data_IF_022982227180
#
_entry.id   IF_022982227180
#
_cell.length_a   1.000
_cell.length_b   1.000
_cell.length_c   1.000
_cell.angle_alpha   90.00
_cell.angle_beta   90.00
_cell.angle_gamma   90.00
#
_symmetry.space_group_name_H-M   'P 1'
#
loop_
_entity.id
_entity.type
_entity.pdbx_description
1 polymer ?
#
# COMPACT_ATOMS: atom_id res chain seq x y z
N UNK A 1 0.38 -31.60 26.96
CA UNK A 1 -0.15 -32.22 25.61
C UNK A 1 -0.48 -30.44 25.40
N UNK A 2 0.39 -29.76 24.36
CA UNK A 2 0.52 -28.68 24.01
C UNK A 2 -0.84 -28.54 22.77
N UNK A 3 -1.81 -27.93 23.05
CA UNK A 3 -2.93 -27.52 21.97
C UNK A 3 -2.36 -27.48 21.04
N UNK A 4 -2.27 -28.39 20.04
CA UNK A 4 -1.94 -28.27 18.27
C UNK A 4 -2.54 -27.16 17.76
N UNK A 5 -3.49 -26.21 18.27
CA UNK A 5 -4.18 -24.86 17.75
C UNK A 5 -3.83 -23.84 18.52
N UNK A 6 -2.94 -23.86 19.27
CA UNK A 6 -2.60 -23.02 19.99
C UNK A 6 -1.35 -22.03 19.47
N UNK A 7 -1.11 -20.95 19.44
CA UNK A 7 0.36 -20.30 18.53
C UNK A 7 0.55 -18.66 19.76
N UNK A 8 2.10 -18.64 19.92
CA UNK A 8 2.75 -17.39 20.79
C UNK A 8 2.04 -16.43 20.25
N UNK A 9 1.89 -16.12 18.62
CA UNK A 9 1.02 -15.16 17.81
C UNK A 9 0.89 -15.53 16.30
N UNK A 10 -0.65 -15.22 16.64
CA UNK A 10 -1.71 -15.05 15.14
C UNK A 10 -1.31 -13.34 14.44
N UNK A 11 -1.08 -13.68 13.06
CA UNK A 11 -0.77 -12.79 12.43
C UNK A 11 -2.21 -12.52 11.12
N UNK A 12 -2.97 -11.98 11.17
CA UNK A 12 -4.37 -11.38 10.30
C UNK A 12 -4.01 -10.69 9.47
N UNK A 13 -3.96 -10.94 8.04
CA UNK A 13 -3.36 -10.50 6.85
C UNK A 13 -2.13 -10.49 6.55
N UNK A 14 -1.53 -10.73 5.59
CA UNK A 14 -0.30 -10.82 4.89
C UNK A 14 0.74 -9.44 4.16
N UNK A 15 -0.16 -8.48 4.72
CA UNK A 15 0.13 -7.24 3.58
C UNK A 15 1.25 -6.27 4.24
N UNK A 16 1.40 -5.11 4.29
CA UNK A 16 2.54 -4.39 4.62
C UNK A 16 2.95 -4.73 6.20
N UNK A 17 1.84 -4.47 6.91
CA UNK A 17 1.88 -4.66 8.58
C UNK A 17 2.20 -6.18 8.97
N UNK A 18 1.80 -6.88 8.33
CA UNK A 18 1.61 -8.25 8.75
C UNK A 18 2.71 -9.23 8.50
N UNK A 19 3.11 -9.02 7.36
CA UNK A 19 4.36 -9.53 6.11
C UNK A 19 5.81 -9.17 7.19
N UNK A 20 5.62 -7.45 7.31
CA UNK A 20 6.85 -7.05 8.10
C UNK A 20 6.99 -7.59 9.32
N UNK A 21 5.91 -7.75 10.38
CA UNK A 21 5.91 -8.03 11.53
C UNK A 21 6.52 -9.47 11.68
N UNK A 22 5.90 -10.71 10.37
CA UNK A 22 5.97 -11.79 10.40
C UNK A 22 7.69 -12.29 10.38
N UNK A 23 8.63 -11.10 9.36
CA UNK A 23 9.70 -11.08 9.39
C UNK A 23 10.64 -10.84 10.15
N UNK A 24 9.92 -9.77 11.29
CA UNK A 24 10.87 -9.65 12.52
C UNK A 24 10.45 -10.67 13.64
N UNK A 25 9.51 -11.29 13.54
CA UNK A 25 8.98 -12.18 14.64
C UNK A 25 9.70 -13.70 14.30
N UNK A 26 9.79 -13.86 12.94
CA UNK A 26 10.26 -15.18 12.57
C UNK A 26 11.94 -15.67 13.50
N UNK A 27 12.60 -15.05 13.61
CA UNK A 27 14.15 -15.62 14.22
C UNK A 27 13.53 -15.75 15.82
N UNK A 28 12.73 -15.49 16.36
CA UNK A 28 12.43 -15.14 17.97
C UNK A 28 12.10 -16.91 18.48
N UNK A 29 12.24 -17.19 17.21
CA UNK A 29 11.44 -18.71 17.83
C UNK A 29 9.79 -18.91 18.24
N UNK A 30 9.50 -18.08 18.46
CA UNK A 30 8.21 -18.07 18.14
C UNK A 30 6.96 -18.82 17.38
N UNK A 31 5.88 -19.22 18.17
CA UNK A 31 5.20 -20.04 17.24
C UNK A 31 4.38 -18.95 16.64
N UNK A 32 4.26 -18.83 15.42
CA UNK A 32 3.82 -17.51 14.66
C UNK A 32 2.83 -18.08 13.62
N UNK A 33 1.59 -17.89 13.56
CA UNK A 33 0.48 -17.94 12.80
C UNK A 33 -0.14 -17.19 11.76
N UNK A 34 0.50 -17.04 10.22
CA UNK A 34 0.37 -16.18 9.95
C UNK A 34 -1.17 -16.55 8.85
N UNK A 35 -2.85 -15.91 8.88
CA UNK A 35 -3.79 -16.28 8.20
C UNK A 35 -4.31 -14.78 6.51
N UNK A 36 -3.73 -15.89 5.75
CA UNK A 36 -4.29 -14.81 4.50
C UNK A 36 -5.49 -14.89 4.32
N UNK A 37 -6.22 -14.63 3.65
CA UNK A 37 -8.10 -14.38 3.10
C UNK A 37 -7.71 -14.82 1.64
N UNK A 38 -6.48 -14.24 0.98
CA UNK A 38 -6.70 -14.69 -0.48
C UNK A 38 -5.80 -15.88 -0.33
N UNK A 39 -4.77 -16.41 -1.72
CA UNK A 39 -3.92 -16.95 -2.23
C UNK A 39 -2.76 -16.62 -2.89
N UNK A 40 -1.71 -17.06 -2.87
CA UNK A 40 -0.17 -16.23 -3.92
C UNK A 40 -0.81 -16.08 -4.99
N UNK A 41 -0.45 -14.47 -5.64
CA UNK A 41 -0.32 -13.91 -7.04
C UNK A 41 -0.13 -15.55 -7.84
N UNK A 42 -0.93 -15.71 -8.97
CA UNK A 42 0.16 -16.49 -9.91
C UNK A 42 1.85 -15.94 -10.86
N UNK A 43 2.46 -16.45 -10.89
CA UNK A 43 3.55 -16.29 -11.24
C UNK A 43 3.13 -16.68 -13.03
N UNK A 44 2.80 -15.75 -13.68
CA UNK A 44 2.42 -15.86 -15.62
C UNK A 44 2.47 -14.39 -16.22
N UNK A 45 2.59 -14.61 -17.35
CA UNK A 45 2.58 -13.60 -18.15
C UNK A 45 2.19 -12.62 -17.87
N UNK A 46 0.65 -12.90 -17.63
CA UNK A 46 -0.58 -11.77 -17.53
C UNK A 46 -0.37 -11.00 -16.14
N UNK A 47 0.98 -10.95 -15.59
CA UNK A 47 1.38 -10.38 -14.26
C UNK A 47 1.75 -8.82 -15.29
N UNK A 48 2.06 -9.21 -16.34
CA UNK A 48 2.93 -8.04 -17.59
C UNK A 48 1.99 -7.42 -18.55
N UNK A 49 0.61 -7.94 -18.80
CA UNK A 49 -0.05 -7.56 -19.42
C UNK A 49 -1.29 -6.60 -18.91
N UNK A 50 -1.57 -5.24 -19.86
CA UNK A 50 -2.36 -4.47 -18.75
C UNK A 50 -3.84 -4.67 -19.00
N UNK A 51 -3.93 -5.43 -20.40
CA UNK A 51 -5.36 -6.40 -19.91
C UNK A 51 -5.72 -6.94 -19.16
N UNK A 52 -5.07 -8.05 -19.08
CA UNK A 52 -5.19 -8.45 -17.88
C UNK A 52 -5.30 -7.76 -16.40
N UNK A 53 -4.36 -7.29 -15.81
CA UNK A 53 -4.68 -6.54 -14.50
C UNK A 53 -5.37 -5.31 -14.49
N UNK A 54 -5.34 -4.42 -15.30
CA UNK A 54 -5.91 -3.14 -15.18
C UNK A 54 -7.68 -3.14 -15.50
N UNK A 55 -7.23 -4.11 -17.05
CA UNK A 55 -8.59 -3.81 -17.86
C UNK A 55 -9.77 -4.95 -17.49
N UNK A 56 -9.10 -6.39 -17.29
CA UNK A 56 -9.72 -7.09 -16.60
C UNK A 56 -9.89 -7.79 -15.10
N UNK A 57 -9.23 -6.63 -14.41
CA UNK A 57 -8.71 -6.88 -12.90
C UNK A 57 -8.97 -8.19 -12.57
N UNK A 58 -7.95 -8.84 -13.28
CA UNK A 58 -7.91 -10.33 -12.94
C UNK A 58 -8.13 -11.04 -11.54
N UNK A 59 -6.69 -10.16 -10.70
CA UNK A 59 -6.32 -10.25 -9.34
C UNK A 59 -6.64 -10.00 -8.66
N UNK A 60 -7.94 -8.85 -8.89
CA UNK A 60 -8.74 -8.32 -8.14
C UNK A 60 -9.80 -8.67 -7.47
N UNK A 61 -10.02 -9.04 -6.38
CA UNK A 61 -11.28 -8.99 -5.31
C UNK A 61 -12.46 -8.61 -6.23
N UNK A 62 -13.52 -10.05 -6.17
CA UNK A 62 -15.02 -10.15 -6.62
C UNK A 62 -15.77 -9.77 -5.61
N UNK A 63 -15.54 -9.02 -4.37
CA UNK A 63 -16.29 -8.58 -3.09
C UNK A 63 -17.16 -7.15 -4.12
N UNK A 64 -18.35 -7.26 -3.07
CA UNK A 64 -18.75 -5.82 -3.21
C UNK A 64 -19.35 -5.59 -2.30
N UNK A 65 -18.87 -4.17 -1.88
CA UNK A 65 -19.46 -3.45 -0.73
C UNK A 65 -20.59 -2.52 -0.83
N UNK A 66 -20.94 -1.84 -0.05
CA UNK A 66 -21.83 -0.64 -0.57
C UNK A 66 -21.47 0.52 0.05
N UNK A 67 -22.60 1.32 -0.78
CA UNK A 67 -22.03 3.22 -0.42
C UNK A 67 -22.88 3.11 0.70
N UNK A 68 -23.32 4.13 0.97
CA UNK A 68 -24.43 4.90 2.24
C UNK A 68 -25.50 4.14 1.81
N UNK A 69 -25.75 4.34 0.42
CA UNK A 69 -27.22 4.55 -0.14
C UNK A 69 -27.54 3.22 -0.60
N UNK A 70 -26.71 2.19 -0.27
CA UNK A 70 -26.69 0.67 -0.50
C UNK A 70 -26.19 0.62 -1.91
N UNK A 71 -25.79 1.04 -2.58
CA UNK A 71 -25.69 0.81 -4.29
C UNK A 71 -24.61 -0.55 -4.24
N UNK A 72 -23.92 -1.16 -4.80
CA UNK A 72 -22.76 -1.61 -5.50
C UNK A 72 -21.76 -1.00 -4.99
N UNK A 73 -20.42 -1.45 -4.24
CA UNK A 73 -19.14 -1.05 -4.45
C UNK A 73 -18.14 -1.93 -4.44
N UNK A 74 -17.39 -1.95 -5.75
CA UNK A 74 -16.42 -2.96 -5.87
C UNK A 74 -15.20 -1.71 -5.47
N UNK A 75 -14.38 -3.26 -4.11
CA UNK A 75 -13.35 -2.23 -3.62
C UNK A 75 -12.12 -2.11 -5.17
N UNK A 76 -10.98 -1.57 -5.00
CA UNK A 76 -9.99 -1.94 -5.87
C UNK A 76 -8.91 -2.26 -5.02
N UNK A 77 -8.96 -3.72 -4.50
CA UNK A 77 -8.10 -3.96 -3.56
C UNK A 77 -7.96 -5.57 -3.94
N UNK A 78 -6.76 -6.27 -3.29
CA UNK A 78 -6.28 -7.43 -3.74
C UNK A 78 -6.48 -8.35 -2.41
N UNK A 79 -6.92 -9.49 -2.42
CA UNK A 79 -6.52 -10.92 -1.28
C UNK A 79 -5.78 -11.84 -1.76
N UNK A 80 -4.30 -11.55 -1.11
CA UNK A 80 -3.23 -12.40 -1.68
C UNK A 80 -2.17 -12.09 -0.54
N UNK A 81 -1.11 -13.43 -0.97
CA UNK A 81 0.22 -13.50 0.05
C UNK A 81 0.51 -11.84 -0.07
N UNK A 82 1.41 -11.15 0.40
CA UNK A 82 1.46 -10.12 0.33
C UNK A 82 0.64 -8.63 0.07
N UNK A 83 -0.58 -8.88 0.12
CA UNK A 83 -1.82 -7.88 -0.15
C UNK A 83 -1.57 -6.64 -0.82
N UNK A 84 -2.26 -5.56 -1.09
CA UNK A 84 -1.63 -4.77 -2.14
C UNK A 84 -0.21 -4.10 -1.77
N UNK A 85 0.54 -4.80 -1.60
CA UNK A 85 2.04 -4.42 -1.74
C UNK A 85 3.02 -4.86 -2.78
N UNK A 86 1.62 -6.35 -3.50
CA UNK A 86 1.95 -6.85 -4.84
C UNK A 86 1.61 -6.16 -5.99
N UNK A 87 1.20 -4.62 -5.91
CA UNK A 87 0.56 -4.10 -7.30
C UNK A 87 0.45 -2.67 -6.97
N UNK A 88 1.47 -1.98 -6.11
CA UNK A 88 1.77 -0.87 -5.38
C UNK A 88 2.95 -0.36 -6.08
N UNK A 89 3.15 0.69 -6.60
CA UNK A 89 4.27 1.07 -7.37
C UNK A 89 5.55 1.32 -6.72
N UNK A 90 5.86 0.82 -5.49
CA UNK A 90 6.89 0.87 -5.03
C UNK A 90 7.89 2.30 -4.35
N UNK A 91 6.97 2.92 -4.46
CA UNK A 91 7.41 4.77 -3.75
C UNK A 91 6.96 4.28 -2.64
N UNK A 92 7.94 4.35 -1.92
CA UNK A 92 8.40 4.34 -0.19
C UNK A 92 8.69 5.72 0.27
N UNK A 93 8.12 6.61 0.76
CA UNK A 93 8.12 8.19 1.31
C UNK A 93 8.01 8.02 3.00
N UNK A 94 9.02 7.98 3.51
CA UNK A 94 8.23 8.87 4.77
C UNK A 94 7.25 9.89 5.00
N UNK A 95 6.85 10.07 6.14
CA UNK A 95 6.01 11.38 6.61
C UNK A 95 7.01 12.34 6.72
N UNK A 96 6.32 13.85 6.76
CA UNK A 96 7.38 14.85 7.39
C UNK A 96 6.69 14.96 8.68
N UNK A 97 7.87 15.74 8.90
CA UNK A 97 8.24 15.80 10.62
C UNK A 97 6.58 16.23 10.67
N UNK A 98 6.24 17.52 10.03
CA UNK A 98 5.34 18.42 10.08
C UNK A 98 4.07 17.54 10.48
N UNK A 99 3.70 16.75 9.75
CA UNK A 99 2.74 15.49 9.39
C UNK A 99 2.16 14.71 10.90
N UNK A 100 3.41 15.04 11.93
CA UNK A 100 2.78 14.62 13.32
C UNK A 100 2.45 15.65 13.95
N UNK A 101 2.48 16.92 13.57
CA UNK A 101 1.78 18.05 14.33
C UNK A 101 0.55 18.44 14.28
N UNK A 102 0.09 19.45 14.40
CA UNK A 102 -1.52 19.80 14.28
C UNK A 102 -1.35 20.53 12.49
N UNK A 103 -1.74 20.41 11.70
CA UNK A 103 -1.88 20.41 10.49
C UNK A 103 -3.40 20.77 9.84
N UNK A 104 -3.10 22.60 9.52
CA UNK A 104 -4.21 23.20 8.98
C UNK A 104 -4.48 22.94 7.49
N UNK A 105 -4.99 22.82 7.25
CA UNK A 105 -5.24 22.14 5.84
C UNK A 105 -6.60 23.16 4.77
N UNK A 106 -7.09 23.18 3.72
CA UNK A 106 -8.62 24.07 3.19
C UNK A 106 -9.50 23.74 3.74
N UNK A 107 -10.03 22.34 3.81
CA UNK A 107 -11.60 21.86 4.18
C UNK A 107 -11.20 21.75 5.93
N UNK A 108 -10.07 22.09 7.21
CA UNK A 108 -10.28 21.39 8.54
C UNK A 108 -8.52 21.34 8.63
N UNK A 109 -8.80 20.47 10.07
CA UNK A 109 -7.75 20.45 10.49
C UNK A 109 -7.66 18.90 11.05
N UNK A 110 -6.45 18.50 10.52
CA UNK A 110 -5.56 17.54 10.78
C UNK A 110 -4.91 17.53 12.05
N UNK A 111 -5.32 16.48 13.20
CA UNK A 111 -4.74 16.70 14.94
C UNK A 111 -3.77 16.17 15.01
N UNK A 112 -2.86 16.45 15.71
CA UNK A 112 -1.38 15.96 16.16
C UNK A 112 -1.55 14.51 16.32
N UNK A 113 0.05 13.89 15.99
CA UNK A 113 0.31 12.48 16.69
C UNK A 113 0.47 12.76 18.07
N UNK A 114 -0.23 11.66 18.27
CA UNK A 114 0.55 11.37 20.11
C UNK A 114 2.10 10.68 20.24
N UNK A 115 2.61 10.36 18.93
CA UNK A 115 3.74 10.20 18.64
C UNK A 115 4.44 11.56 18.33
N UNK A 116 5.32 11.54 18.20
CA UNK A 116 6.69 12.43 17.25
C UNK A 116 7.49 11.74 15.64
N UNK A 117 7.63 12.20 14.50
CA UNK A 117 8.93 11.81 13.74
C UNK A 117 9.55 11.16 14.52
N UNK A 118 10.73 12.06 15.56
CA UNK A 118 11.95 11.29 16.20
C UNK A 118 11.71 10.21 16.82
N UNK A 119 10.55 9.93 17.10
CA UNK A 119 10.39 8.23 17.61
C UNK A 119 10.33 7.58 16.90
N UNK A 120 9.92 7.85 15.47
CA UNK A 120 9.58 6.68 14.45
C UNK A 120 10.55 6.93 13.60
N UNK A 121 11.55 8.27 13.66
CA UNK A 121 12.65 8.17 12.26
C UNK A 121 13.25 6.87 12.44
N UNK A 122 13.89 6.01 13.79
CA UNK A 122 14.49 4.69 13.66
C UNK A 122 13.58 3.73 13.08
N UNK A 123 12.37 3.58 13.17
CA UNK A 123 11.78 2.53 12.21
C UNK A 123 11.57 2.91 10.69
N UNK A 124 11.55 3.96 10.38
CA UNK A 124 11.53 4.27 9.27
C UNK A 124 13.23 3.95 8.41
N UNK A 125 13.94 4.28 8.89
CA UNK A 125 15.36 3.86 8.79
C UNK A 125 15.24 2.41 8.65
N UNK A 126 14.73 1.86 9.76
CA UNK A 126 14.58 -0.02 9.37
C UNK A 126 13.47 -0.39 7.89
N UNK A 127 12.60 0.60 7.85
CA UNK A 127 11.75 0.01 6.87
C UNK A 127 12.70 -0.07 5.39
N UNK A 128 12.89 0.97 5.40
CA UNK A 128 13.74 1.37 4.02
C UNK A 128 15.03 0.62 3.87
N UNK A 129 15.79 -0.13 4.44
CA UNK A 129 16.70 -0.89 5.07
C UNK A 129 15.98 -2.42 4.20
N UNK A 130 15.04 -2.88 4.87
CA UNK A 130 13.99 -3.57 5.00
C UNK A 130 13.53 -4.39 3.68
N UNK A 131 12.85 -2.96 2.73
CA UNK A 131 12.22 -2.69 2.05
C UNK A 131 13.42 -2.75 0.50
N UNK A 132 13.99 -2.40 0.55
CA UNK A 132 15.78 -2.32 -0.28
C UNK A 132 15.60 -0.77 -0.81
N UNK A 133 15.32 0.24 -0.13
CA UNK A 133 14.70 1.77 -0.51
C UNK A 133 16.08 2.51 -1.40
N UNK A 134 15.39 2.33 -2.75
CA UNK A 134 16.94 3.87 -3.10
C UNK A 134 16.04 5.04 -3.05
N UNK A 135 17.39 5.84 -2.83
CA UNK A 135 17.28 7.52 -2.93
C UNK A 135 18.33 7.91 -2.90
N UNK A 136 18.37 9.13 -2.57
CA UNK A 136 19.49 10.09 -1.95
C UNK A 136 18.86 11.30 -1.17
N UNK A 137 19.15 11.46 -0.23
CA UNK A 137 18.94 12.58 1.11
C UNK A 137 19.30 13.63 0.24
N UNK A 138 18.25 14.68 0.79
CA UNK A 138 18.75 16.29 0.89
C UNK A 138 18.25 16.46 -0.52
N UNK A 139 17.71 15.90 -1.52
CA UNK A 139 17.20 16.31 -2.81
C UNK A 139 15.68 16.59 -2.72
N UNK A 140 15.17 15.58 -1.95
CA UNK A 140 13.78 16.38 -1.27
C UNK A 140 13.63 17.78 -0.57
N UNK A 141 13.01 18.70 -1.12
CA UNK A 141 13.16 19.66 -0.02
C UNK A 141 12.66 19.88 1.35
N UNK A 142 11.72 18.78 1.32
CA UNK A 142 11.11 18.54 2.40
C UNK A 142 11.74 17.36 3.46
N UNK A 143 12.32 17.07 2.46
CA UNK A 143 13.10 15.28 3.57
C UNK A 143 13.74 15.63 5.12
N UNK A 144 12.74 14.49 5.71
CA UNK A 144 12.63 14.88 7.22
C UNK A 144 13.99 14.04 7.79
N UNK A 145 14.53 14.57 8.62
CA UNK A 145 15.91 14.59 9.28
C UNK A 145 15.93 12.94 9.23
N UNK A 146 17.29 12.15 8.75
CA UNK A 146 17.72 10.61 8.84
C UNK A 146 18.97 10.49 9.41
N UNK A 147 19.03 9.65 10.35
CA UNK A 147 20.07 8.82 10.97
C UNK A 147 20.94 8.39 9.92
N UNK A 148 20.35 8.02 9.23
CA UNK A 148 21.33 7.23 8.06
C UNK A 148 21.09 7.86 6.13
N UNK A 149 21.97 7.44 5.80
CA UNK A 149 21.56 7.56 4.54
C UNK A 149 20.42 6.29 3.86
N UNK A 150 19.60 5.92 2.80
CA UNK A 150 19.31 5.51 2.24
C UNK A 150 19.87 4.19 1.93
N UNK A 151 19.66 2.96 1.86
CA UNK A 151 20.77 1.61 1.59
C UNK A 151 20.97 1.55 0.36
N UNK A 152 20.36 2.41 -0.34
CA UNK A 152 20.75 1.55 -1.80
C UNK A 152 20.90 3.12 -2.61
N UNK A 153 21.35 3.41 -3.70
CA UNK A 153 21.48 4.92 -4.63
C UNK A 153 20.17 5.06 -5.13
N UNK A 154 19.96 6.10 -5.54
CA UNK A 154 18.89 6.47 -6.39
C UNK A 154 18.65 6.37 -7.50
N UNK A 155 17.57 5.45 -7.86
CA UNK A 155 17.50 5.17 -9.16
C UNK A 155 17.67 5.83 -10.61
N UNK A 156 18.14 5.92 -11.33
CA UNK A 156 19.07 7.12 -12.13
C UNK A 156 17.72 7.11 -13.36
N UNK A 157 17.54 8.57 -13.45
CA UNK A 157 16.35 8.64 -14.46
C UNK A 157 16.89 8.27 -15.94
N UNK A 158 15.81 8.12 -16.56
CA UNK A 158 15.74 7.96 -18.37
C UNK A 158 15.81 8.79 -19.00
N UNK A 159 16.68 9.14 -20.07
CA UNK A 159 17.12 10.48 -20.74
C UNK A 159 15.68 11.76 -20.77
N UNK A 160 14.59 11.06 -21.25
CA UNK A 160 13.54 12.22 -20.91
C UNK A 160 13.07 12.39 -20.01
N UNK A 161 13.41 11.50 -18.88
CA UNK A 161 13.20 12.32 -17.34
C UNK A 161 13.41 13.09 -17.09
N UNK A 162 14.92 13.11 -17.02
CA UNK A 162 16.23 13.39 -16.69
C UNK A 162 16.26 15.03 -17.78
N UNK A 163 15.57 14.98 -18.81
CA UNK A 163 15.63 16.19 -19.16
C UNK A 163 14.19 17.34 -18.28
N UNK A 164 13.17 16.20 -18.00
CA UNK A 164 12.31 17.06 -17.60
C UNK A 164 12.62 17.59 -16.20
N UNK A 165 13.48 17.06 -15.57
CA UNK A 165 13.73 17.36 -13.79
C UNK A 165 14.88 18.23 -14.50
N UNK A 166 15.94 18.66 -15.22
CA UNK A 166 16.60 19.69 -15.56
C UNK A 166 15.53 20.95 -15.82
N UNK A 167 14.51 21.03 -16.83
CA UNK A 167 13.74 21.69 -17.11
C UNK A 167 13.00 22.24 -15.93
N UNK A 168 12.17 21.44 -15.15
CA UNK A 168 12.18 21.70 -13.46
C UNK A 168 12.58 22.62 -12.54
N UNK A 169 14.23 22.29 -12.67
CA UNK A 169 15.35 22.96 -11.81
C UNK A 169 15.56 24.30 -12.66
N UNK A 170 15.62 24.37 -14.09
CA UNK A 170 15.53 25.68 -14.92
C UNK A 170 14.39 26.88 -14.53
N UNK A 171 13.29 26.02 -14.31
CA UNK A 171 12.24 26.95 -13.76
C UNK A 171 11.95 27.34 -12.20
N UNK A 172 13.11 27.01 -11.59
CA UNK A 172 12.86 27.25 -10.19
C UNK A 172 12.48 26.34 -9.17
N UNK A 173 11.73 24.97 -9.38
CA UNK A 173 11.53 23.67 -8.86
C UNK A 173 12.78 23.10 -8.23
N UNK A 174 12.36 22.32 -7.45
CA UNK A 174 13.49 21.31 -6.69
C UNK A 174 13.10 20.03 -7.10
N UNK A 175 13.31 19.15 -8.52
CA UNK A 175 13.22 17.89 -8.33
C UNK A 175 13.97 17.06 -8.05
N UNK A 176 13.64 15.93 -7.46
CA UNK A 176 14.23 15.06 -6.47
C UNK A 176 13.65 13.14 -7.11
N UNK A 177 14.71 12.26 -6.52
CA UNK A 177 14.54 11.49 -7.08
C UNK A 177 13.23 10.57 -6.15
N UNK A 178 12.31 9.84 -6.48
CA UNK A 178 11.42 9.03 -6.25
C UNK A 178 12.16 7.98 -5.12
N UNK A 179 12.22 7.56 -4.01
CA UNK A 179 12.64 6.82 -3.09
C UNK A 179 11.76 5.49 -3.45
N UNK A 180 12.19 4.60 -3.94
CA UNK A 180 12.32 4.03 -4.53
C UNK A 180 12.57 1.65 -3.68
N UNK A 181 11.03 1.09 -3.58
CA UNK A 181 11.67 -0.41 -2.49
C UNK A 181 12.13 -1.31 -3.94
N UNK A 182 12.81 -1.40 -5.21
CA UNK A 182 13.13 -2.18 -5.36
C UNK A 182 14.51 -3.09 -5.35
N UNK A 183 14.63 -3.84 -5.84
CA UNK A 183 15.81 -4.74 -6.07
C UNK A 183 16.78 -4.97 -6.96
N UNK A 184 17.22 -3.58 -7.28
CA UNK A 184 18.25 -3.32 -8.80
C UNK A 184 19.38 -3.04 -8.33
N UNK A 185 20.34 -3.48 -9.12
CA UNK A 185 21.70 -3.40 -9.49
C UNK A 185 22.24 -2.42 -10.86
N UNK A 186 22.27 -1.28 -11.15
CA UNK A 186 22.05 -0.77 -12.12
C UNK A 186 23.76 -0.82 -12.57
N UNK A 187 24.75 -0.63 -11.48
CA UNK A 187 26.13 -1.07 -11.91
C UNK A 187 26.58 -2.26 -12.53
N UNK A 188 25.76 -3.47 -12.43
CA UNK A 188 25.71 -4.99 -12.90
C UNK A 188 24.46 -5.33 -13.20
N UNK A 189 24.04 -4.45 -14.40
CA UNK A 189 22.73 -4.39 -14.88
C UNK A 189 22.27 -5.96 -15.19
N UNK A 190 23.49 -6.86 -15.87
CA UNK A 190 23.07 -7.98 -16.20
C UNK A 190 22.75 -9.07 -15.12
N UNK A 191 22.91 -9.03 -14.00
CA UNK A 191 22.93 -9.67 -12.83
C UNK A 191 21.68 -8.92 -12.06
N UNK A 192 21.31 -8.09 -12.27
CA UNK A 192 20.16 -7.37 -11.59
C UNK A 192 19.37 -7.80 -11.42
N UNK A 193 18.51 -8.14 -10.23
CA UNK A 193 17.27 -9.05 -10.19
C UNK A 193 16.06 -8.31 -10.55
N UNK A 194 15.86 -6.60 -10.73
CA UNK A 194 15.04 -5.53 -10.96
C UNK A 194 15.42 -5.32 -12.95
N UNK A 195 14.83 -5.59 -13.55
CA UNK A 195 15.11 -5.63 -15.03
C UNK A 195 14.10 -4.02 -15.44
N UNK A 196 14.04 -2.76 -14.25
CA UNK A 196 13.37 -2.08 -14.64
C UNK A 196 12.36 -1.98 -15.76
N UNK A 197 11.08 -2.99 -15.70
CA UNK A 197 10.43 -2.94 -16.77
C UNK A 197 8.99 -2.33 -16.51
N UNK A 198 8.58 -2.26 -17.36
CA UNK A 198 7.16 -1.05 -17.44
C UNK A 198 5.98 -1.08 -16.86
N UNK A 199 5.94 -2.43 -16.07
CA UNK A 199 4.62 -2.97 -14.88
C UNK A 199 5.27 -3.28 -14.08
N UNK A 200 5.99 -2.27 -13.52
CA UNK A 200 6.23 -2.14 -12.23
C UNK A 200 4.59 -1.30 -11.08
N UNK A 201 4.18 -0.64 -11.58
CA UNK A 201 3.21 1.01 -10.94
C UNK A 201 1.91 -0.29 -11.59
N UNK A 202 1.05 -0.65 -10.21
CA UNK A 202 0.10 -1.19 -10.51
C UNK A 202 -0.41 -2.97 -11.04
N UNK A 203 0.98 -3.65 -11.31
CA UNK A 203 1.55 -4.84 -11.60
C UNK A 203 2.05 -5.75 -10.44
N UNK A 204 1.66 -7.17 -10.37
CA UNK A 204 2.49 -7.59 -10.16
C UNK A 204 3.98 -8.14 -10.17
N UNK A 205 4.93 -7.98 -9.59
CA UNK A 205 6.23 -8.49 -10.70
C UNK A 205 6.45 -9.63 -10.81
N UNK A 206 6.54 -9.83 -12.03
CA UNK A 206 6.74 -11.01 -12.33
C UNK A 206 8.31 -12.22 -11.72
N UNK A 207 9.26 -10.76 -11.59
CA UNK A 207 10.58 -11.81 -11.52
C UNK A 207 10.76 -11.17 -10.09
N UNK A 208 9.37 -10.65 -9.18
CA UNK A 208 10.14 -10.97 -7.63
C UNK A 208 11.01 -10.05 -7.14
N UNK A 209 11.32 -9.15 -8.34
CA UNK A 209 11.98 -7.85 -7.65
C UNK A 209 11.63 -6.73 -7.33
N UNK A 210 10.17 -6.05 -7.19
CA UNK A 210 9.06 -5.21 -6.50
C UNK A 210 9.47 -5.50 -5.05
N UNK A 211 10.25 -4.97 -4.39
CA UNK A 211 10.48 -4.86 -2.75
C UNK A 211 8.76 -5.09 -1.90
N UNK A 212 7.82 -6.20 -2.20
CA UNK A 212 6.72 -6.30 -1.50
C UNK A 212 6.55 -7.01 -0.67
N UNK A 213 5.71 -7.25 0.24
CA UNK A 213 5.30 -8.08 1.83
C UNK A 213 5.64 -9.52 1.27
N UNK A 214 5.25 -9.75 0.73
CA UNK A 214 5.46 -11.44 0.47
C UNK A 214 6.45 -11.36 0.07
N UNK A 215 7.76 -10.83 -0.75
CA UNK A 215 8.83 -11.33 -1.24
C UNK A 215 10.14 -10.91 0.35
N UNK A 216 9.73 -10.23 0.52
CA UNK A 216 10.71 -9.62 1.73
C UNK A 216 10.32 -10.09 2.96
N UNK A 217 8.72 -9.94 3.18
CA UNK A 217 8.11 -10.16 4.73
C UNK A 217 7.82 -12.18 4.54
N UNK A 218 6.70 -12.26 3.93
CA UNK A 218 6.32 -13.68 4.56
C UNK A 218 7.12 -14.49 3.69
N UNK A 219 7.63 -14.43 2.07
CA UNK A 219 8.70 -15.49 1.86
C UNK A 219 9.56 -16.17 2.93
N UNK A 220 10.09 -14.85 3.24
CA UNK A 220 11.47 -15.16 3.65
C UNK A 220 11.14 -15.54 5.29
N UNK A 221 10.36 -15.05 6.25
CA UNK A 221 10.02 -15.85 7.74
C UNK A 221 9.52 -17.26 7.55
N UNK A 222 9.00 -17.30 6.06
CA UNK A 222 8.39 -18.92 6.19
C UNK A 222 9.79 -19.69 6.06
N UNK A 223 10.45 -19.84 5.41
CA UNK A 223 12.00 -20.58 6.03
C UNK A 223 11.81 -20.86 7.06
N UNK A 224 11.82 -20.12 8.20
CA UNK A 224 11.80 -20.71 9.68
C UNK A 224 10.32 -21.73 10.24
N UNK A 225 11.05 -22.77 10.64
CA UNK A 225 10.21 -23.65 11.32
C UNK A 225 8.98 -23.37 12.03
N UNK A 226 9.07 -22.64 12.85
CA UNK A 226 8.41 -21.91 13.97
C UNK A 226 7.01 -21.10 13.18
N UNK A 227 6.91 -20.89 11.99
CA UNK A 227 6.17 -19.74 11.31
C UNK A 227 5.77 -20.81 10.23
N UNK A 228 3.98 -20.49 10.46
CA UNK A 228 3.18 -21.42 9.21
C UNK A 228 2.14 -20.28 9.10
N UNK A 229 1.96 -20.27 7.65
CA UNK A 229 0.82 -19.41 6.22
C UNK A 229 -0.12 -20.93 6.29
N UNK A 230 -1.51 -19.95 6.41
CA UNK A 230 -2.54 -20.67 5.83
C UNK A 230 -3.45 -19.29 4.88
N UNK A 231 -3.33 -20.11 4.07
CA UNK A 231 -3.76 -19.26 2.77
C UNK A 231 -5.34 -19.49 2.78
N UNK A 232 -6.08 -18.74 1.81
CA UNK A 232 -7.54 -19.49 1.89
C UNK A 232 -8.73 -18.97 2.94
N UNK A 233 -7.89 -18.12 3.58
CA UNK A 233 -8.44 -18.39 5.44
C UNK A 233 -8.76 -16.93 5.51
N UNK A 234 -10.86 -16.85 5.92
CA UNK A 234 -11.17 -15.83 6.33
C UNK A 234 -10.80 -15.88 7.32
N UNK A 235 -10.87 -14.69 7.93
CA UNK A 235 -10.57 -14.58 9.58
C UNK A 235 -12.35 -13.97 9.86
N UNK A 236 -12.95 -14.70 10.55
CA UNK A 236 -14.83 -14.21 10.14
C UNK A 236 -14.98 -13.60 11.84
N UNK A 237 -14.05 -13.74 12.68
CA UNK A 237 -14.51 -13.30 14.12
C UNK A 237 -13.34 -13.47 14.99
N UNK A 238 -13.64 -12.64 16.02
CA UNK A 238 -12.58 -12.75 17.34
C UNK A 238 -13.34 -13.22 18.33
N UNK A 239 -13.23 -14.06 18.74
CA UNK A 239 -14.49 -14.59 20.47
C UNK A 239 -13.52 -14.01 21.49
N UNK A 240 -13.94 -13.46 22.18
CA UNK A 240 -13.45 -12.93 23.64
C UNK A 240 -13.55 -14.33 25.19
N UNK A 241 -13.03 -14.15 25.56
CA UNK A 241 -13.38 -15.33 26.98
C UNK A 241 -14.60 -14.43 27.53
N UNK A 242 -15.11 -14.97 28.70
CA UNK A 242 -15.87 -14.96 29.09
C UNK A 242 -16.18 -13.01 30.18
N UNK A 243 -14.80 -12.86 30.40
CA UNK A 243 -14.56 -11.78 30.65
C UNK A 243 -14.61 -10.73 29.77
N UNK A 244 -14.72 -10.62 28.73
CA UNK A 244 -14.26 -9.67 27.33
C UNK A 244 -12.77 -9.03 27.48
N UNK A 245 -12.03 -9.36 28.28
CA UNK A 245 -10.94 -8.91 28.19
C UNK A 245 -9.49 -9.59 27.37
N UNK A 246 -9.92 -10.62 27.26
CA UNK A 246 -8.62 -11.65 26.25
C UNK A 246 -9.45 -12.29 24.83
N UNK A 247 -8.71 -11.86 23.66
CA UNK A 247 -9.10 -12.78 22.40
C UNK A 247 -9.04 -14.67 22.93
N UNK A 248 -10.24 -15.20 23.35
CA UNK A 248 -10.08 -16.99 23.47
C UNK A 248 -9.95 -17.45 22.07
N UNK A 249 -10.45 -17.37 21.43
CA UNK A 249 -10.17 -17.74 19.81
C UNK A 249 -10.26 -17.01 18.54
N UNK A 250 -10.07 -17.10 17.44
CA UNK A 250 -9.56 -16.69 16.10
C UNK A 250 -10.77 -17.51 15.30
N UNK A 251 -11.30 -16.94 14.35
CA UNK A 251 -12.85 -18.24 14.15
C UNK A 251 -12.04 -18.37 12.50
N UNK A 252 -11.76 -18.86 12.06
CA UNK A 252 -11.05 -18.85 10.88
C UNK A 252 -12.35 -20.00 9.89
N UNK A 253 -12.68 -19.44 8.46
CA UNK A 253 -13.42 -19.95 7.64
C UNK A 253 -12.77 -20.55 6.32
N UNK A 254 -12.78 -21.91 5.91
CA UNK A 254 -11.48 -22.14 4.65
C UNK A 254 -12.57 -23.21 4.18
N UNK A 255 -12.19 -23.65 3.14
CA UNK A 255 -12.97 -24.13 2.01
C UNK A 255 -14.30 -24.90 3.07
N UNK A 256 -15.17 -23.98 3.20
CA UNK A 256 -16.33 -24.18 3.86
C UNK A 256 -16.29 -24.81 4.95
N UNK A 257 -15.62 -25.08 5.59
CA UNK A 257 -15.10 -25.55 7.06
C UNK A 257 -14.64 -24.49 8.02
N UNK A 258 -14.92 -24.38 9.03
CA UNK A 258 -14.75 -23.49 10.69
C UNK A 258 -13.49 -24.12 11.30
N UNK A 259 -12.71 -23.90 11.44
CA UNK A 259 -11.58 -24.00 12.47
C UNK A 259 -11.19 -22.77 13.82
N UNK A 260 -11.03 -23.39 14.50
CA UNK A 260 -10.53 -22.30 16.01
C UNK A 260 -9.14 -22.44 16.13
N UNK A 261 -8.37 -20.67 16.49
CA UNK A 261 -7.16 -21.08 16.55
C UNK A 261 -7.03 -20.04 17.88
N UNK A 262 -6.30 -20.38 19.32
CA UNK A 262 -5.62 -19.76 20.34
C UNK A 262 -4.49 -19.04 20.24
N UNK A 263 -4.41 -18.04 20.51
CA UNK A 263 -2.87 -17.31 20.82
C UNK A 263 -2.61 -16.36 22.02
N UNK A 264 -1.33 -15.85 22.42
CA UNK A 264 -1.20 -15.25 23.44
C UNK A 264 -1.30 -13.82 22.75
N UNK A 265 -1.04 -13.61 21.59
CA UNK A 265 -1.37 -12.07 21.15
C UNK A 265 -1.48 -12.21 19.30
N UNK A 266 -2.89 -11.60 19.24
CA UNK A 266 -3.68 -11.61 18.25
C UNK A 266 -3.19 -10.21 17.52
N UNK A 267 -2.50 -10.20 16.38
CA UNK A 267 -2.46 -9.15 15.40
C UNK A 267 -3.32 -8.85 14.26
N UNK A 268 -4.23 -7.80 14.09
CA UNK A 268 -5.14 -7.53 13.12
C UNK A 268 -4.31 -6.68 12.12
N UNK A 269 -3.99 -6.73 11.02
CA UNK A 269 -3.21 -6.40 10.31
C UNK A 269 -4.19 -6.82 8.41
N UNK A 270 -5.44 -6.32 8.54
CA UNK A 270 -6.04 -6.69 7.51
C UNK A 270 -6.13 -5.70 6.70
N UNK A 271 -5.55 -4.84 6.49
CA UNK A 271 -5.82 -3.51 6.24
C UNK A 271 -6.68 -2.29 6.62
N UNK A 272 -6.95 -1.09 6.24
CA UNK A 272 -7.56 -0.05 7.25
C UNK A 272 -9.11 -0.97 7.29
N UNK A 273 -9.73 -1.31 5.86
CA UNK A 273 -11.17 -1.47 6.18
C UNK A 273 -11.67 -2.63 7.03
N UNK A 274 -10.57 -3.89 6.16
CA UNK A 274 -10.91 -5.02 6.61
C UNK A 274 -10.58 -5.02 8.54
N UNK A 275 -9.58 -4.70 8.67
CA UNK A 275 -9.47 -4.61 10.11
C UNK A 275 -10.83 -3.86 10.97
N UNK A 276 -11.14 -2.73 10.85
CA UNK A 276 -12.05 -2.54 10.96
C UNK A 276 -13.30 -2.63 11.06
N UNK A 277 -13.57 -3.95 10.29
CA UNK A 277 -14.81 -4.45 9.64
C UNK A 277 -14.97 -5.65 11.04
N UNK A 278 -13.59 -6.68 10.50
CA UNK A 278 -13.55 -7.81 11.88
C UNK A 278 -13.93 -7.19 12.87
N UNK A 279 -13.20 -6.41 13.52
CA UNK A 279 -13.67 -5.84 14.79
C UNK A 279 -14.87 -5.49 15.02
N UNK A 280 -15.68 -4.86 14.28
CA UNK A 280 -16.85 -4.65 14.18
C UNK A 280 -17.92 -5.75 14.25
N UNK A 281 -17.74 -6.89 13.33
CA UNK A 281 -18.20 -7.72 13.46
C UNK A 281 -17.85 -8.81 14.71
N UNK A 282 -16.61 -8.95 15.51
CA UNK A 282 -16.55 -9.29 17.12
C UNK A 282 -17.39 -8.97 17.45
N UNK A 283 -18.56 -8.47 17.58
CA UNK A 283 -19.41 -7.61 18.57
C UNK A 283 -20.08 -9.25 19.26
N UNK A 284 -19.88 -8.96 21.08
CA UNK A 284 -21.05 -9.54 21.44
C UNK A 284 -21.19 -8.87 22.83
N UNK A 285 -21.85 -9.44 23.95
CA UNK A 285 -22.63 -9.07 25.29
C UNK A 285 -21.27 -8.43 25.99
N UNK A 286 -20.51 -8.06 25.74
CA UNK A 286 -19.06 -7.53 26.83
C UNK A 286 -18.95 -6.39 25.64
N UNK A 287 -19.12 -6.58 24.41
CA UNK A 287 -18.64 -5.19 23.53
C UNK A 287 -19.66 -5.06 22.45
N UNK A 288 -20.75 -4.40 22.74
CA UNK A 288 -22.16 -4.44 21.61
C UNK A 288 -22.03 -3.78 20.86
N UNK A 289 -20.74 -2.94 20.21
CA UNK A 289 -20.75 -2.39 19.19
C UNK A 289 -19.10 -2.66 18.84
N UNK A 290 -18.52 -3.78 18.90
CA UNK A 290 -17.84 -4.17 18.32
C UNK A 290 -16.72 -4.42 18.91
N UNK A 291 -15.50 -5.51 18.75
CA UNK A 291 -14.61 -5.72 19.45
C UNK A 291 -13.42 -4.59 19.93
N UNK A 292 -13.04 -4.29 20.76
CA UNK A 292 -12.02 -2.80 20.98
C UNK A 292 -12.91 -1.28 20.48
N UNK A 293 -14.13 -1.11 20.34
CA UNK A 293 -15.41 -0.16 19.84
C UNK A 293 -15.49 0.59 21.33
N UNK A 294 -14.88 0.39 22.48
CA UNK A 294 -15.21 1.24 23.70
C UNK A 294 -15.43 2.65 23.14
N UNK A 295 -14.19 3.13 22.57
CA UNK A 295 -14.39 5.00 22.25
C UNK A 295 -15.74 4.76 20.96
N UNK A 296 -15.91 4.28 19.88
CA UNK A 296 -16.96 4.47 18.95
C UNK A 296 -15.40 4.97 17.74
N UNK A 297 -14.67 4.83 18.01
CA UNK A 297 -13.62 5.09 17.02
C UNK A 297 -13.39 3.92 16.03
N UNK A 298 -13.52 2.59 16.11
CA UNK A 298 -13.45 1.38 14.87
C UNK A 298 -14.21 2.19 13.95
N UNK A 299 -13.65 2.10 12.74
CA UNK A 299 -14.31 2.20 11.49
C UNK A 299 -14.19 3.80 10.99
N UNK A 300 -14.17 4.98 12.42
CA UNK A 300 -14.40 6.27 11.64
C UNK A 300 -13.07 6.67 11.44
N UNK A 301 -13.24 8.11 11.18
CA UNK A 301 -11.83 8.76 10.72
C UNK A 301 -11.22 7.98 9.37
N UNK A 302 -12.27 7.27 8.71
CA UNK A 302 -11.79 6.61 7.17
C UNK A 302 -10.90 7.69 6.60
N UNK A 303 -9.90 7.68 6.16
CA UNK A 303 -8.95 8.42 5.40
C UNK A 303 -8.69 7.67 4.07
N UNK A 304 -8.48 8.35 2.92
CA UNK A 304 -7.72 8.23 2.06
C UNK A 304 -6.82 9.50 1.14
N UNK A 305 -5.95 8.96 0.35
CA UNK A 305 -5.20 9.86 -0.28
C UNK A 305 -6.33 10.26 -1.38
N UNK A 306 -6.89 11.58 -1.66
CA UNK A 306 -7.08 12.10 -2.92
C UNK A 306 -6.24 12.08 -3.86
N UNK A 307 -6.23 11.19 -4.57
CA UNK A 307 -5.49 11.31 -6.14
C UNK A 307 -5.76 11.83 -7.61
N UNK A 308 -4.73 11.92 -8.41
CA UNK A 308 -5.37 12.41 -9.42
C UNK A 308 -4.62 12.43 -10.16
N UNK A 309 -4.49 11.47 -11.55
CA UNK A 309 -3.70 11.68 -12.39
C UNK A 309 -3.90 12.86 -13.92
N UNK A 310 -2.38 13.63 -13.68
CA UNK A 310 -2.33 14.42 -14.94
C UNK A 310 -1.37 14.06 -15.73
N UNK A 311 -2.28 13.79 -16.66
CA UNK A 311 -1.71 13.20 -18.62
C UNK A 311 -0.95 14.64 -19.34
N UNK A 312 0.14 14.68 -19.71
CA UNK A 312 0.71 15.88 -20.30
C UNK A 312 1.26 14.99 -21.63
N UNK A 313 0.43 15.59 -22.53
CA UNK A 313 1.02 15.28 -24.00
C UNK A 313 2.28 15.96 -24.86
N UNK A 314 3.02 15.79 -24.61
CA UNK A 314 3.95 16.33 -25.65
C UNK A 314 4.10 16.10 -27.13
N UNK A 315 4.46 17.31 -27.90
CA UNK A 315 5.17 17.16 -29.05
C UNK A 315 6.18 16.23 -29.51
N UNK A 316 7.23 15.99 -28.73
CA UNK A 316 8.20 15.02 -28.79
C UNK A 316 7.75 13.14 -28.24
N UNK A 317 8.24 12.55 -28.56
CA UNK A 317 8.14 11.20 -28.01
C UNK A 317 8.77 10.66 -26.76
N UNK A 318 7.75 10.06 -25.64
CA UNK A 318 8.97 9.76 -24.50
C UNK A 318 9.06 8.41 -24.55
N UNK A 319 9.96 8.02 -25.02
CA UNK A 319 10.99 6.32 -24.98
C UNK A 319 10.66 5.65 -23.50
N UNK A 320 10.38 6.24 -22.58
CA UNK A 320 10.78 5.79 -21.16
C UNK A 320 9.88 4.61 -20.64
N UNK A 321 10.86 4.06 -20.37
CA UNK A 321 10.30 2.71 -19.82
C UNK A 321 9.61 2.71 -18.52
N UNK A 322 10.45 3.38 -17.44
CA UNK A 322 10.48 3.04 -16.30
C UNK A 322 10.75 4.61 -15.48
N UNK A 323 9.71 5.39 -15.92
CA UNK A 323 9.59 6.64 -15.74
C UNK A 323 8.81 6.86 -14.25
N UNK A 324 8.50 6.48 -13.10
CA UNK A 324 8.51 6.24 -11.94
C UNK A 324 9.75 6.89 -11.32
N UNK A 325 10.63 7.77 -11.54
CA UNK A 325 11.92 8.26 -10.94
C UNK A 325 11.95 9.16 -10.32
N UNK A 326 10.77 10.82 -10.65
CA UNK A 326 10.96 11.59 -10.74
C UNK A 326 9.88 12.09 -9.55
N UNK A 327 10.27 12.61 -8.52
CA UNK A 327 8.81 13.75 -7.68
C UNK A 327 9.20 15.12 -7.47
N UNK A 328 8.74 15.98 -7.28
CA UNK A 328 8.74 17.47 -6.78
C UNK A 328 7.41 17.39 -5.62
N UNK A 329 8.28 18.12 -5.01
CA UNK A 329 7.54 18.66 -2.93
C UNK A 329 7.27 20.04 -3.07
N UNK A 330 7.98 20.95 -3.85
CA UNK A 330 7.88 22.46 -3.72
C UNK A 330 6.62 22.82 -2.73
N UNK A 331 5.43 21.94 -3.01
CA UNK A 331 3.50 22.59 -3.01
C UNK A 331 3.63 21.77 -1.67
N UNK A 332 4.01 20.99 -1.40
CA UNK A 332 3.79 19.76 -0.06
C UNK A 332 2.70 20.65 1.52
N UNK A 333 3.77 21.77 1.72
CA UNK A 333 3.56 22.50 3.06
C UNK A 333 2.65 23.82 2.32
N UNK A 334 2.15 23.70 1.20
CA UNK A 334 1.85 25.28 0.63
C UNK A 334 2.83 26.23 -0.05
N UNK A 335 2.07 27.42 -0.38
CA UNK A 335 2.88 28.12 -1.07
C UNK A 335 2.47 30.14 -0.64
N UNK A 336 3.29 31.01 -1.02
CA UNK A 336 2.76 32.78 -0.70
C UNK A 336 1.42 32.23 -1.35
N UNK A 337 0.91 31.79 -2.46
CA UNK A 337 -0.12 32.69 -3.12
C UNK A 337 -1.54 31.32 -2.03
N UNK A 338 -0.94 30.07 -2.07
CA UNK A 338 -1.88 28.87 -1.12
C UNK A 338 -1.31 28.66 -0.13
N UNK A 339 -1.70 29.12 1.04
CA UNK A 339 -1.25 28.52 2.75
C UNK A 339 -1.25 27.23 2.48
N UNK A 340 -1.82 26.38 2.26
CA UNK A 340 -2.60 25.06 2.88
C UNK A 340 -1.75 24.60 1.87
N UNK A 341 -1.44 23.04 2.53
CA UNK A 341 -0.65 21.94 1.94
C UNK A 341 -1.60 21.23 1.01
N UNK A 342 -0.70 21.30 -0.17
CA UNK A 342 -0.99 20.76 -1.42
C UNK A 342 -0.25 19.16 -1.53
N UNK A 343 0.41 18.86 -0.91
CA UNK A 343 0.87 17.39 -0.91
C UNK A 343 2.33 17.49 -2.64
N UNK A 344 1.63 15.98 -2.78
CA UNK A 344 2.73 15.38 -3.42
C UNK A 344 2.95 15.26 -4.81
N UNK A 345 3.83 15.57 -5.54
CA UNK A 345 3.72 15.47 -7.09
C UNK A 345 4.89 14.00 -7.29
N UNK A 346 4.84 13.01 -7.92
CA UNK A 346 5.18 11.73 -8.64
C UNK A 346 4.44 11.34 -9.80
N UNK A 347 5.38 10.14 -10.76
CA UNK A 347 4.82 9.79 -11.86
C UNK A 347 3.79 8.31 -11.39
N UNK A 348 3.18 8.18 -12.25
CA UNK A 348 3.03 6.58 -12.60
C UNK A 348 3.57 5.70 -13.21
N UNK A 349 3.22 4.83 -13.59
CA UNK A 349 3.94 3.45 -14.73
C UNK A 349 3.40 4.43 -15.99
N UNK A 350 4.28 3.98 -16.96
CA UNK A 350 4.09 4.59 -18.19
C UNK A 350 2.50 3.77 -18.54
N UNK A 351 2.10 4.90 -18.46
CA UNK A 351 0.24 4.37 -19.77
C UNK A 351 0.26 3.97 -21.14
N UNK A 352 -0.04 2.72 -21.47
CA UNK A 352 -0.22 2.58 -22.76
C UNK A 352 -1.73 2.81 -23.28
N UNK A 353 -1.88 2.78 -24.61
CA UNK A 353 -2.81 2.57 -25.67
C UNK A 353 -4.07 1.72 -24.81
N UNK A 354 -3.79 0.89 -24.22
CA UNK A 354 -4.91 -0.24 -23.33
C UNK A 354 -5.31 0.46 -22.57
N UNK A 355 -4.91 1.06 -21.51
CA UNK A 355 -4.97 1.77 -20.06
C UNK A 355 -5.52 3.02 -20.60
N UNK A 356 -5.28 3.93 -21.60
CA UNK A 356 -6.11 5.12 -22.14
C UNK A 356 -7.15 4.69 -22.86
N UNK A 357 -7.82 2.98 -23.33
CA UNK A 357 -8.85 2.71 -24.15
C UNK A 357 -9.75 2.80 -22.98
N UNK A 358 -9.46 2.43 -21.83
CA UNK A 358 -10.38 2.03 -20.69
C UNK A 358 -11.19 3.56 -20.15
N UNK A 359 -10.78 4.92 -20.63
CA UNK A 359 -11.39 5.73 -20.44
C UNK A 359 -11.46 6.54 -21.62
N UNK A 360 -11.01 5.86 -22.96
CA UNK A 360 -11.70 6.53 -23.69
C UNK A 360 -13.03 6.40 -24.63
N UNK A 361 -13.70 7.83 -25.20
CA UNK A 361 -14.71 7.26 -25.65
C UNK A 361 -14.90 6.09 -26.37
N UNK A 362 -15.50 5.14 -26.60
CA UNK A 362 -15.76 3.86 -28.06
C UNK A 362 -15.39 4.13 -29.12
N UNK A 363 -15.61 5.38 -29.75
CA UNK A 363 -15.47 5.51 -30.55
C UNK A 363 -14.09 6.45 -31.60
N UNK A 364 -13.05 6.37 -30.21
CA UNK A 364 -11.61 7.02 -30.35
C UNK A 364 -10.85 5.84 -30.97
N UNK A 365 -9.97 6.54 -32.45
CA UNK A 365 -9.21 5.15 -32.64
C UNK A 365 -8.24 4.57 -32.30
N UNK A 366 -7.49 3.40 -32.10
CA UNK A 366 -6.55 2.78 -31.11
C UNK A 366 -5.33 3.52 -31.47
N UNK A 367 -5.15 3.55 -32.61
CA UNK A 367 -3.99 4.36 -33.08
C UNK A 367 -3.16 5.51 -32.43
N UNK A 368 -4.60 6.66 -32.27
CA UNK A 368 -4.62 7.68 -31.63
C UNK A 368 -4.22 7.62 -30.48
N UNK A 369 -4.68 6.33 -29.27
CA UNK A 369 -3.82 6.31 -28.09
C UNK A 369 -2.56 6.10 -27.90
N UNK A 370 -2.56 5.06 -28.99
CA UNK A 370 -0.99 4.58 -29.02
C UNK A 370 -0.27 5.73 -29.19
N UNK A 371 -0.64 6.71 -30.18
CA UNK A 371 0.12 7.84 -30.15
C UNK A 371 0.47 8.90 -29.01
N UNK A 372 -0.88 9.07 -28.90
CA UNK A 372 -1.31 9.70 -27.32
C UNK A 372 0.20 9.15 -25.85
N UNK A 373 -0.02 8.04 -25.40
CA UNK A 373 0.39 7.26 -24.81
C UNK A 373 2.21 7.32 -25.14
N UNK A 374 2.50 6.95 -26.54
CA UNK A 374 4.09 7.44 -26.69
C UNK A 374 4.51 8.70 -26.53
N UNK A 375 3.75 9.73 -26.15
CA UNK A 375 3.78 10.78 -25.92
C UNK A 375 3.56 11.41 -24.69
N UNK A 376 2.86 10.97 -23.99
CA UNK A 376 2.53 11.06 -22.53
C UNK A 376 3.69 11.32 -21.10
N UNK A 377 3.14 12.25 -20.56
CA UNK A 377 4.15 12.28 -19.71
C UNK A 377 3.10 12.25 -18.12
N UNK A 378 3.36 11.18 -17.30
CA UNK A 378 1.77 10.81 -16.79
C UNK A 378 2.12 11.20 -15.25
N UNK A 379 1.81 12.20 -14.76
CA UNK A 379 1.71 12.62 -13.17
C UNK A 379 1.11 12.07 -12.17
N UNK A 380 1.24 11.24 -11.15
CA UNK A 380 0.59 11.55 -9.72
C UNK A 380 0.08 12.47 -9.23
N UNK A 381 -0.48 12.84 -8.78
CA UNK A 381 -1.15 14.17 -7.96
C UNK A 381 -1.72 13.71 -6.78
N UNK A 382 -0.90 13.44 -5.59
CA UNK A 382 -1.24 13.22 -3.89
C UNK A 382 -1.91 14.45 -2.96
N UNK A 383 -3.22 14.79 -2.62
CA UNK A 383 -3.36 15.50 -2.07
C UNK A 383 -4.02 14.72 -0.33
N UNK A 384 -4.30 15.35 0.66
CA UNK A 384 -4.90 14.52 1.89
C UNK A 384 -6.24 14.87 2.14
N UNK A 385 -7.05 13.41 2.63
CA UNK A 385 -8.51 13.80 3.28
C UNK A 385 -8.25 14.35 4.88
N UNK A 386 -9.22 14.52 5.34
CA UNK A 386 -9.17 14.80 6.59
C UNK A 386 -9.66 13.95 7.42
N UNK A 387 -9.53 13.61 8.44
CA UNK A 387 -10.31 12.39 9.83
C UNK A 387 -11.54 12.68 10.21
N UNK A 388 -12.38 13.13 8.88
CA UNK A 388 -13.74 12.98 9.23
C UNK A 388 -14.00 11.95 10.01
N UNK A 389 -15.08 12.69 11.26
CA UNK A 389 -15.74 11.57 12.35
C UNK A 389 -16.66 11.04 11.50
N UNK A 390 -17.79 11.31 10.79
CA UNK A 390 -18.63 10.53 10.04
C UNK A 390 -17.98 10.08 8.53
N UNK A 391 -16.72 10.00 8.30
CA UNK A 391 -16.39 9.34 7.28
C UNK A 391 -15.88 7.99 8.03
N UNK A 392 -16.90 6.58 7.36
CA UNK A 392 -17.04 5.86 8.34
C UNK A 392 -17.12 4.40 7.85
N UNK A 393 -16.17 2.85 7.94
CA UNK A 393 -16.20 1.82 7.59
C UNK A 393 -17.57 1.29 8.54
N UNK A 394 -18.81 0.57 8.10
CA UNK A 394 -19.43 0.16 9.23
C UNK A 394 -19.98 -1.31 8.56
N UNK A 395 -20.83 -2.38 8.90
CA UNK A 395 -21.20 -3.24 8.40
C UNK A 395 -23.04 -3.00 8.87
N UNK A 396 -23.83 -3.63 7.55
CA UNK A 396 -25.02 -4.16 7.51
C UNK A 396 -25.65 -5.60 8.15
N UNK A 397 -26.69 -5.26 8.12
CA UNK A 397 -27.49 -6.45 9.31
C UNK A 397 -26.65 -8.36 8.99
N UNK A 398 -26.87 -8.10 7.70
CA UNK A 398 -26.04 -9.26 7.12
C UNK A 398 -24.12 -9.63 7.17
N UNK A 399 -23.65 -8.28 7.80
CA UNK A 399 -22.64 -8.05 8.10
C UNK A 399 -21.54 -7.85 6.69
N UNK A 400 -22.42 -7.01 5.83
CA UNK A 400 -21.41 -6.53 4.34
C UNK A 400 -20.77 -5.51 5.16
N UNK A 401 -19.61 -5.08 4.56
CA UNK A 401 -18.72 -3.04 4.29
C UNK A 401 -19.92 -2.69 3.95
N UNK A 402 -20.04 -1.17 4.13
CA UNK A 402 -20.73 -0.46 4.15
C UNK A 402 -19.56 0.99 4.04
N UNK A 403 -19.55 1.84 3.22
CA UNK A 403 -18.65 2.99 3.37
C UNK A 403 -19.22 4.71 3.33
#
# INVERSE_FOLDING_TARGET
>A
MSDKNHYDVIIIGTGAGGGTLARKLAPTGKRVLLLERGDYVPREKDNWSTRAVNVQGKYQTKEVWRDRDGNPLHPHTNYCVGGNTKFYGAALFRLRREDFCTVKHHGGVSPAWPVTYDELEPYYTQAEEHYHVHGERGEDPTDPPSSGAYPHPAVSHEPRIQQLSDDFAAAGLRPFHTPLGVQLDEKNAHASKCIRCNTCDGFPCLVYAKSDAQVLGVDPALEYPNVGLMTNAYVERLETSASGRDVASVVVRQNGATAKFSADIVVVSCGAINSAALLLRSANDKHPRGLANGSDVVGRHYMGHVNSILMAVAKCPNPVIFQKTLSVNDFYHGTEDWKYPMGHISFVGKLDGVTLSAGAPAIAPGFTLDLMANHSLDFWLTSEDLPDPDNRVTLDREGNIVL
#
